data_IF_902715128879
#
_entry.id   IF_902715128879
#
_cell.length_a   1.000
_cell.length_b   1.000
_cell.length_c   1.000
_cell.angle_alpha   90.00
_cell.angle_beta   90.00
_cell.angle_gamma   90.00
#
_symmetry.space_group_name_H-M   'P 1'
#
loop_
_entity.id
_entity.type
_entity.pdbx_description
1 polymer ?
#
# COMPACT_ATOMS: atom_id res chain seq x y z
N UNK A 1 12.64 5.98 12.23
CA UNK A 1 11.77 5.23 12.74
C UNK A 1 11.73 4.77 10.93
N UNK A 2 11.76 3.55 10.40
CA UNK A 2 11.86 3.17 9.24
C UNK A 2 10.40 2.29 9.08
N UNK A 3 9.52 3.08 8.53
CA UNK A 3 7.85 2.65 8.46
C UNK A 3 8.29 0.93 7.08
N UNK A 4 8.91 0.74 6.76
CA UNK A 4 9.32 -0.19 6.45
C UNK A 4 9.17 -1.72 6.92
N UNK A 5 10.23 -1.37 8.06
CA UNK A 5 10.05 -2.36 9.14
C UNK A 5 8.97 -2.43 10.18
N UNK A 6 7.99 -1.14 9.92
CA UNK A 6 7.03 -1.59 11.14
C UNK A 6 5.50 -2.34 9.90
N UNK A 7 5.95 -2.01 8.67
CA UNK A 7 5.05 -3.09 7.76
C UNK A 7 5.74 -4.52 7.93
N UNK A 8 6.92 -4.44 7.67
CA UNK A 8 7.59 -6.30 7.83
C UNK A 8 7.03 -6.81 9.24
N UNK A 9 6.88 -6.10 10.00
CA UNK A 9 6.42 -6.73 11.29
C UNK A 9 5.26 -6.94 11.46
N UNK A 10 3.98 -6.17 10.63
CA UNK A 10 2.62 -6.93 10.40
C UNK A 10 1.90 -7.48 9.95
N UNK A 11 2.64 -7.52 8.12
CA UNK A 11 2.33 -8.24 7.36
C UNK A 11 3.59 -9.68 6.60
N UNK A 12 2.83 -10.86 5.85
CA UNK A 12 3.60 -11.46 5.37
C UNK A 12 4.52 -11.21 4.15
N UNK A 13 5.66 -11.75 4.54
CA UNK A 13 6.40 -11.50 3.04
C UNK A 13 6.37 -11.23 1.47
N UNK A 14 5.17 -12.09 1.58
CA UNK A 14 4.59 -11.99 0.17
C UNK A 14 3.04 -11.24 0.05
N UNK A 15 2.45 -10.44 0.67
CA UNK A 15 2.06 -9.60 1.28
C UNK A 15 2.64 -8.11 1.07
N UNK A 16 4.24 -8.04 1.25
CA UNK A 16 4.92 -6.73 1.64
C UNK A 16 5.55 -7.05 -0.33
N UNK A 17 5.56 -7.63 -0.67
CA UNK A 17 6.03 -7.97 -2.43
C UNK A 17 4.84 -7.61 -2.68
N UNK A 18 3.89 -7.80 -2.63
CA UNK A 18 2.29 -7.39 -3.24
C UNK A 18 2.28 -5.59 -3.07
N UNK A 19 2.85 -5.41 -1.69
CA UNK A 19 2.67 -4.04 -1.58
C UNK A 19 3.80 -2.89 -2.04
N UNK A 20 4.63 -3.59 -2.34
CA UNK A 20 5.72 -2.74 -3.02
C UNK A 20 5.17 -2.88 -4.10
N UNK A 21 4.87 -3.71 -5.09
CA UNK A 21 4.17 -3.69 -5.90
C UNK A 21 2.75 -2.72 -6.73
N UNK A 22 2.67 -2.50 -5.47
CA UNK A 22 1.29 -1.55 -5.73
C UNK A 22 1.76 0.43 -5.21
N UNK A 23 2.88 0.17 -4.77
CA UNK A 23 2.88 1.38 -4.33
C UNK A 23 3.84 1.73 -5.72
N UNK A 24 4.96 1.21 -6.15
CA UNK A 24 5.17 1.03 -7.81
C UNK A 24 4.44 1.12 -9.06
N UNK A 25 3.10 0.50 -8.40
CA UNK A 25 1.87 1.19 -9.69
C UNK A 25 1.73 2.75 -9.15
N UNK A 26 1.35 2.93 -8.66
CA UNK A 26 0.93 3.93 -8.03
C UNK A 26 1.60 5.20 -8.43
N UNK A 27 2.87 5.39 -7.96
CA UNK A 27 4.23 6.05 -8.41
C UNK A 27 4.19 6.18 -10.19
N UNK A 28 4.13 5.45 -10.82
CA UNK A 28 4.05 5.56 -12.20
C UNK A 28 2.43 6.28 -12.99
N UNK A 29 1.82 5.66 -11.80
CA UNK A 29 0.37 5.81 -12.70
C UNK A 29 0.05 7.66 -11.98
N UNK A 30 0.29 8.13 -10.91
CA UNK A 30 -0.49 9.63 -10.70
C UNK A 30 1.12 10.43 -10.43
N UNK A 31 1.21 11.32 -10.88
CA UNK A 31 2.38 12.29 -10.02
C UNK A 31 1.76 13.29 -9.34
N UNK A 32 1.58 12.85 -8.09
CA UNK A 32 1.44 13.57 -6.81
C UNK A 32 0.17 13.42 -6.18
N UNK A 33 -0.50 12.67 -6.07
CA UNK A 33 -2.12 11.91 -5.53
C UNK A 33 -2.15 10.44 -5.46
N UNK A 34 -1.77 10.21 -4.19
CA UNK A 34 -1.29 8.84 -3.93
C UNK A 34 -2.77 8.74 -3.23
N UNK A 35 -3.46 9.63 -2.65
CA UNK A 35 -4.78 9.25 -2.38
C UNK A 35 -5.70 8.64 -3.05
N UNK A 36 -5.78 9.15 -4.35
CA UNK A 36 -6.70 8.34 -5.36
C UNK A 36 -7.11 6.92 -5.24
N UNK A 37 -8.13 6.62 -6.44
CA UNK A 37 -8.09 5.05 -6.28
C UNK A 37 -7.49 4.82 -7.70
N UNK A 38 -6.46 3.75 -7.32
CA UNK A 38 -5.60 2.72 -8.43
C UNK A 38 -6.39 1.29 -9.08
N UNK A 39 -5.80 1.04 -10.18
CA UNK A 39 -6.46 -0.01 -10.97
C UNK A 39 -5.31 -0.84 -11.13
N UNK A 40 -5.12 -1.94 -10.51
CA UNK A 40 -3.78 -2.59 -10.97
C UNK A 40 -4.46 -3.84 -11.85
N UNK A 41 -3.90 -3.93 -13.17
CA UNK A 41 -4.69 -5.33 -13.71
C UNK A 41 -3.96 -6.65 -12.81
N UNK A 42 -4.38 -7.83 -12.84
CA UNK A 42 -4.08 -9.07 -12.05
C UNK A 42 -3.99 -10.55 -13.03
N UNK A 43 -3.51 -11.14 -13.46
CA UNK A 43 -4.15 -12.00 -14.35
C UNK A 43 -4.75 -13.01 -13.62
N UNK A 44 -5.27 -13.89 -15.02
CA UNK A 44 -6.66 -14.81 -14.60
C UNK A 44 -6.52 -15.84 -13.09
N UNK A 45 -5.13 -16.29 -13.59
CA UNK A 45 -4.68 -17.36 -12.64
C UNK A 45 -4.10 -16.90 -11.27
N UNK A 46 -3.90 -15.68 -10.87
CA UNK A 46 -3.43 -14.97 -9.64
C UNK A 46 -4.54 -14.80 -8.60
N UNK A 47 -5.66 -14.26 -9.54
CA UNK A 47 -6.75 -13.47 -8.84
C UNK A 47 -6.91 -13.88 -7.00
N UNK A 48 -7.39 -15.64 -6.75
CA UNK A 48 -6.86 -15.98 -5.62
C UNK A 48 -5.59 -15.33 -5.07
N UNK A 49 -4.99 -15.77 -4.87
CA UNK A 49 -3.43 -15.26 -4.23
C UNK A 49 -3.82 -14.06 -3.76
N UNK A 50 -3.98 -13.00 -5.12
CA UNK A 50 -3.75 -11.45 -4.86
C UNK A 50 -4.57 -11.10 -3.64
N UNK A 51 -5.96 -11.64 -3.57
CA UNK A 51 -6.90 -11.63 -2.76
C UNK A 51 -6.90 -11.27 -1.67
N UNK A 52 -5.99 -12.63 -1.35
CA UNK A 52 -5.67 -13.04 0.08
C UNK A 52 -4.77 -12.45 0.40
N UNK A 53 -3.71 -12.00 -0.25
CA UNK A 53 -2.72 -10.88 -0.12
C UNK A 53 -2.94 -9.12 0.54
N UNK A 54 -4.04 -8.86 -0.51
CA UNK A 54 -4.81 -7.34 -0.42
C UNK A 54 -5.24 -7.48 0.71
N UNK A 55 -5.97 -8.49 1.31
CA UNK A 55 -6.72 -8.89 2.51
C UNK A 55 -6.28 -8.39 3.81
N UNK A 56 -5.06 -9.07 3.34
CA UNK A 56 -3.93 -9.11 4.96
C UNK A 56 -3.51 -7.54 4.62
N UNK A 57 -2.80 -6.86 3.74
CA UNK A 57 -2.51 -5.68 3.84
C UNK A 57 -3.63 -4.89 4.33
N UNK A 58 -5.13 -5.08 3.74
CA UNK A 58 -6.10 -3.67 4.54
C UNK A 58 -6.64 -4.32 5.85
N UNK A 59 -6.62 -5.43 5.96
CA UNK A 59 -6.68 -5.85 7.65
C UNK A 59 -5.27 -4.74 8.77
N UNK A 60 -4.25 -5.00 8.28
CA UNK A 60 -2.95 -4.56 9.01
C UNK A 60 -3.33 -3.23 9.43
N UNK A 61 -2.77 -3.29 10.67
CA UNK A 61 -2.45 -1.53 11.52
C UNK A 61 -1.51 -1.45 11.72
N UNK A 62 -0.67 -0.35 11.46
CA UNK A 62 0.53 0.24 11.91
C UNK A 62 0.48 0.71 13.18
N UNK A 63 1.13 0.40 14.06
CA UNK A 63 1.24 1.31 15.34
C UNK A 63 2.45 2.11 15.41
N UNK A 64 2.84 3.17 15.44
CA UNK A 64 4.27 3.69 15.91
C UNK A 64 3.79 4.91 17.42
N UNK A 65 4.91 4.28 18.21
CA UNK A 65 4.91 4.54 19.38
C UNK A 65 5.82 5.52 19.51
N UNK A 66 4.92 7.02 20.00
CA UNK A 66 6.26 8.93 20.39
C UNK A 66 5.84 9.33 21.21
N UNK A 67 5.93 8.69 22.13
CA UNK A 67 5.43 9.17 23.23
C UNK A 67 5.12 10.79 23.51
N UNK A 68 4.16 11.74 23.70
CA UNK A 68 3.03 11.03 24.69
C UNK A 68 2.30 10.20 23.82
N UNK A 69 2.22 10.39 21.96
CA UNK A 69 1.07 10.14 21.23
C UNK A 69 1.36 8.68 20.95
N UNK A 70 0.65 7.77 20.39
CA UNK A 70 0.37 6.52 19.70
C UNK A 70 -0.08 7.15 18.55
N UNK A 71 -0.11 6.68 17.39
CA UNK A 71 -0.36 6.94 15.80
C UNK A 71 -0.54 5.28 15.03
N UNK A 72 -1.69 5.26 15.11
CA UNK A 72 -2.14 3.68 14.56
C UNK A 72 -2.74 4.46 13.27
N UNK A 73 -2.54 3.66 12.25
CA UNK A 73 -2.65 3.69 10.51
C UNK A 73 -2.73 2.27 10.06
N UNK A 74 -3.78 2.36 8.81
CA UNK A 74 -3.87 1.64 7.87
C UNK A 74 -3.07 1.75 6.48
N UNK A 75 -2.99 0.70 5.88
CA UNK A 75 -1.82 0.43 5.36
C UNK A 75 -3.32 0.98 3.55
N UNK A 76 -4.34 0.54 3.73
CA UNK A 76 -5.46 1.12 2.24
C UNK A 76 -6.54 1.19 3.10
N UNK A 77 -6.78 2.56 2.48
CA UNK A 77 -8.16 3.04 2.65
C UNK A 77 -9.25 2.24 2.18
N UNK A 78 -9.40 1.46 1.25
CA UNK A 78 -9.94 0.67 0.59
C UNK A 78 -9.59 -0.28 -0.82
N UNK A 79 -10.24 -1.34 -1.27
CA UNK A 79 -9.78 -2.27 -1.84
C UNK A 79 -11.11 -2.88 -2.84
N UNK A 80 -11.06 -3.35 -3.74
CA UNK A 80 -12.27 -4.35 -4.70
C UNK A 80 -11.68 -4.90 -5.94
N UNK A 81 -12.81 -5.00 -6.98
CA UNK A 81 -12.42 -5.68 -8.10
C UNK A 81 -13.69 -4.70 -8.96
N UNK A 82 -12.80 -3.96 -9.89
CA UNK A 82 -13.65 -3.25 -11.19
C UNK A 82 -12.67 -3.81 -12.34
N UNK A 83 -13.93 -3.89 -13.27
CA UNK A 83 -13.16 -4.62 -14.95
C UNK A 83 -12.04 -5.04 -14.95
N UNK A 84 -12.22 -6.47 -14.32
CA UNK A 84 -11.24 -7.35 -14.01
C UNK A 84 -9.66 -6.83 -14.01
N UNK A 85 -9.79 -5.60 -12.96
CA UNK A 85 -8.70 -5.14 -11.96
C UNK A 85 -8.65 -5.11 -10.49
N UNK A 86 -7.38 -4.97 -9.84
CA UNK A 86 -7.64 -4.59 -8.12
C UNK A 86 -7.69 -3.10 -8.50
N UNK A 87 -8.77 -3.07 -7.76
CA UNK A 87 -9.09 -1.49 -7.62
C UNK A 87 -8.27 -1.49 -5.87
N UNK A 88 -7.89 -0.03 -5.49
CA UNK A 88 -7.49 -0.20 -4.15
C UNK A 88 -6.91 1.50 -4.07
N UNK A 89 -6.87 1.97 -2.65
CA UNK A 89 -6.44 3.16 -2.20
C UNK A 89 -5.85 2.92 -1.41
N UNK A 90 -4.46 3.85 -0.94
CA UNK A 90 -3.70 4.21 -0.02
C UNK A 90 -4.42 4.82 1.38
N UNK A 91 -4.25 4.85 2.70
CA UNK A 91 -4.50 6.08 3.24
C UNK A 91 -3.57 7.37 3.72
N UNK A 92 -4.50 8.50 3.67
CA UNK A 92 -3.45 10.01 3.40
C UNK A 92 -2.27 9.42 4.31
N UNK A 93 -1.93 8.68 5.29
CA UNK A 93 -0.38 8.72 6.10
C UNK A 93 0.33 7.43 5.21
N UNK A 94 -0.39 6.41 4.80
CA UNK A 94 0.66 5.74 4.01
C UNK A 94 1.23 6.68 2.41
N UNK A 95 0.40 7.26 1.94
CA UNK A 95 0.71 7.86 0.79
C UNK A 95 1.63 8.85 1.01
N UNK A 96 1.24 9.95 1.90
CA UNK A 96 2.43 10.89 2.37
C UNK A 96 3.63 10.06 2.35
N UNK A 97 3.76 8.48 2.89
CA UNK A 97 4.91 7.98 2.94
C UNK A 97 5.49 7.61 1.99
N UNK A 98 4.44 7.30 0.80
CA UNK A 98 5.24 6.53 -0.38
C UNK A 98 5.77 8.29 -1.21
N UNK A 99 5.36 9.41 -1.08
CA UNK A 99 5.51 10.35 -2.08
C UNK A 99 7.27 10.82 -1.05
N UNK A 100 7.07 10.47 0.06
CA UNK A 100 8.71 10.98 0.63
C UNK A 100 9.79 9.98 -0.06
N UNK A 101 9.76 8.91 -0.46
CA UNK A 101 10.75 8.32 -1.23
C UNK A 101 11.67 8.77 -1.72
N UNK A 102 13.27 9.47 -1.29
CA UNK A 102 14.09 10.18 -2.25
C UNK A 102 14.50 9.21 -3.59
N UNK A 103 13.46 9.71 -4.63
CA UNK A 103 13.86 9.01 -6.00
C UNK A 103 12.64 9.08 -7.18
N UNK A 104 11.73 10.17 -6.86
CA UNK A 104 10.66 10.81 -8.05
C UNK A 104 11.09 12.36 -8.44
N UNK A 105 12.79 12.39 -7.80
CA UNK A 105 12.78 14.46 -8.30
C UNK A 105 14.63 13.94 -8.30
N UNK A 106 14.52 12.95 -9.04
CA UNK A 106 16.12 13.32 -9.98
C UNK A 106 16.37 12.54 -11.30
N UNK A 107 15.60 13.43 -12.27
CA UNK A 107 16.10 13.03 -13.96
C UNK A 107 16.45 14.44 -13.99
#
# INVERSE_FOLDING_TARGET
MNLNRLVREVVSEAAIELLDTLAAHALVSGPGDFTGMFYFPVEPENWNPTLLLVREIFDAEITIAHEPNWLNFRILQSFGVRDGQLAYQFTPVFADAISQRPGAAAD
#
